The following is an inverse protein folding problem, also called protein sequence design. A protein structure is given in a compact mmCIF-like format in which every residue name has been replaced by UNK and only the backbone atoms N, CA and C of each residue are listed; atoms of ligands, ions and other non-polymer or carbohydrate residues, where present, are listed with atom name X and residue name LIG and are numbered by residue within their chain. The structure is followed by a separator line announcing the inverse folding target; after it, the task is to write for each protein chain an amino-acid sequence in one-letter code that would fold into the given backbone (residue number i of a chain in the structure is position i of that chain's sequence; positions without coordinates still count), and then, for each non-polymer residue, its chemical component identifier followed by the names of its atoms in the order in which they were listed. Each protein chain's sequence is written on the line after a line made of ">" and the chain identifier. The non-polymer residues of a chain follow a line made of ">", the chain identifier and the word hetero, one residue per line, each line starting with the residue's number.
data_IF_992844903302
#
_entry.id   IF_992844903302
#
_cell.length_a   1.000
_cell.length_b   1.000
_cell.length_c   1.000
_cell.angle_alpha   90.00
_cell.angle_beta   90.00
_cell.angle_gamma   90.00
#
_symmetry.space_group_name_H-M   'P 1'
#
loop_
_entity.id
_entity.type
_entity.pdbx_description
1 polymer ?
#
# COMPACT_ATOMS: atom_id res chain seq x y z
N UNK A 1 2.93 -8.57 -15.86
CA UNK A 1 2.52 -9.18 -14.86
C UNK A 1 3.13 -8.82 -14.35
N UNK A 2 1.83 -8.45 -12.89
CA UNK A 2 2.69 -8.36 -11.41
C UNK A 2 3.04 -9.36 -11.17
N UNK A 3 4.32 -9.23 -10.73
CA UNK A 3 5.06 -10.46 -9.89
C UNK A 3 4.15 -11.00 -8.92
N UNK A 4 4.30 -12.12 -8.47
CA UNK A 4 3.29 -12.90 -6.86
C UNK A 4 4.05 -12.59 -5.87
N UNK A 5 5.26 -12.26 -5.95
CA UNK A 5 6.30 -12.54 -5.00
C UNK A 5 6.27 -10.67 -4.33
N UNK A 6 6.23 -10.10 -5.28
CA UNK A 6 6.20 -8.29 -5.30
C UNK A 6 4.88 -8.10 -4.36
N UNK A 7 3.64 -8.52 -4.76
CA UNK A 7 2.47 -8.61 -3.96
C UNK A 7 2.52 -9.00 -2.64
N UNK A 8 3.08 -10.16 -2.87
CA UNK A 8 3.29 -10.80 -0.57
C UNK A 8 4.16 -9.62 -0.37
N UNK A 9 5.17 -9.04 -0.49
CA UNK A 9 5.60 -8.20 -0.27
C UNK A 9 5.14 -7.49 0.31
N UNK A 10 4.19 -6.38 -0.83
CA UNK A 10 3.56 -5.14 -0.26
C UNK A 10 2.33 -5.58 0.46
N UNK A 11 1.81 -6.45 0.49
CA UNK A 11 1.16 -7.45 1.38
C UNK A 11 1.66 -7.02 2.59
N UNK A 12 2.71 -7.62 3.37
CA UNK A 12 3.14 -7.67 4.25
C UNK A 12 3.85 -5.76 5.06
N UNK A 13 4.70 -5.17 3.58
CA UNK A 13 4.25 -4.09 4.47
C UNK A 13 2.93 -3.45 4.43
N UNK A 14 2.17 -3.53 4.34
CA UNK A 14 0.70 -3.08 4.26
C UNK A 14 0.31 -3.80 5.72
N UNK A 15 0.74 -4.11 6.43
CA UNK A 15 0.68 -5.04 7.06
C UNK A 15 1.33 -4.29 8.23
N UNK A 16 0.51 -3.03 9.30
CA UNK A 16 1.10 -1.73 10.26
C UNK A 16 0.33 -2.09 11.20
N UNK A 17 1.33 -1.35 12.19
CA UNK A 17 0.83 -1.41 14.28
C UNK A 17 -0.41 -0.79 13.99
N UNK A 18 -0.91 0.12 13.26
CA UNK A 18 -2.39 0.79 12.91
C UNK A 18 -3.19 0.03 12.03
N UNK A 19 -4.17 -0.26 13.29
CA UNK A 19 -5.79 -1.26 12.46
C UNK A 19 -6.61 -0.20 11.12
N UNK A 20 -6.19 1.07 10.98
CA UNK A 20 -6.94 1.53 9.87
C UNK A 20 -6.21 1.54 9.21
N UNK A 21 -4.87 1.82 8.76
CA UNK A 21 -4.10 1.95 7.74
C UNK A 21 -4.16 -0.27 7.33
N UNK A 22 -3.96 -0.73 7.85
CA UNK A 22 -4.36 -2.22 7.54
C UNK A 22 -5.61 -2.59 7.09
N UNK A 23 -6.90 -1.85 7.20
CA UNK A 23 -8.04 -2.02 6.51
C UNK A 23 -7.81 -1.32 5.52
N UNK A 24 -7.50 -0.16 5.13
CA UNK A 24 -7.19 1.06 3.72
C UNK A 24 -6.26 -0.38 2.65
N UNK A 25 -5.28 -0.71 3.27
CA UNK A 25 -4.19 -0.45 2.74
C UNK A 25 -3.78 -2.43 2.18
N UNK A 26 -4.89 -3.25 2.94
CA UNK A 26 -4.53 -4.47 2.81
C UNK A 26 -5.23 -5.00 1.02
N UNK A 27 -6.78 -4.42 1.60
CA UNK A 27 -7.61 -4.56 -0.01
C UNK A 27 -7.26 -4.14 -1.07
N UNK A 28 -6.80 -2.87 -0.93
CA UNK A 28 -5.92 -1.62 -1.82
C UNK A 28 -4.95 -3.01 -2.76
N UNK A 29 -4.15 -3.44 -1.79
CA UNK A 29 -2.88 -4.38 -2.59
C UNK A 29 -3.07 -5.58 -3.16
N UNK A 30 -4.43 -6.15 -2.92
CA UNK A 30 -5.46 -7.26 -3.31
C UNK A 30 -5.80 -6.96 -4.62
N UNK A 31 -6.96 -5.99 -4.47
CA UNK A 31 -7.77 -5.55 -5.75
C UNK A 31 -7.33 -4.82 -6.48
N UNK A 32 -6.45 -3.62 -6.03
CA UNK A 32 -6.43 -2.44 -6.99
C UNK A 32 -4.76 -2.67 -7.54
N UNK A 33 -4.40 -2.68 -6.68
CA UNK A 33 -2.56 -2.92 -7.27
C UNK A 33 -2.35 -3.81 -8.72
N UNK A 34 -3.19 -4.98 -8.94
CA UNK A 34 -3.02 -5.87 -9.86
C UNK A 34 -3.18 -5.71 -10.95
N UNK A 35 -4.31 -4.20 -11.10
CA UNK A 35 -5.24 -3.40 -12.04
C UNK A 35 -4.29 -2.09 -12.11
N UNK A 36 -3.44 -1.57 -11.05
CA UNK A 36 -2.89 -0.59 -11.83
C UNK A 36 -1.69 -0.75 -12.49
N UNK A 37 -1.49 0.44 -13.39
CA UNK A 37 -0.57 0.81 -14.48
C UNK A 37 0.98 0.50 -14.02
N UNK A 38 2.21 0.44 -14.52
CA UNK A 38 3.57 0.62 -13.65
C UNK A 38 3.60 1.76 -12.90
N UNK A 39 3.57 2.99 -13.23
CA UNK A 39 3.85 4.18 -13.07
C UNK A 39 2.89 4.34 -11.59
N UNK A 40 1.73 3.77 -11.46
CA UNK A 40 1.06 4.00 -10.20
C UNK A 40 1.24 3.07 -9.05
N UNK A 41 1.41 1.56 -9.54
CA UNK A 41 2.52 0.84 -9.07
C UNK A 41 3.91 1.15 -8.59
N UNK A 42 4.82 2.32 -9.22
CA UNK A 42 5.71 2.59 -8.81
C UNK A 42 5.28 3.63 -7.52
N UNK A 43 4.36 4.78 -7.85
CA UNK A 43 4.02 5.51 -6.67
C UNK A 43 3.30 5.14 -5.53
N UNK A 44 2.64 4.02 -5.39
CA UNK A 44 2.27 3.20 -4.22
C UNK A 44 3.58 2.67 -3.73
N UNK A 45 4.83 2.13 -4.67
CA UNK A 45 5.98 1.32 -4.07
C UNK A 45 6.60 2.75 -3.24
N UNK A 46 6.76 3.99 -3.56
CA UNK A 46 7.34 5.40 -2.96
C UNK A 46 6.73 5.67 -1.64
N UNK A 47 5.19 5.06 -1.59
CA UNK A 47 4.65 5.62 -1.04
C UNK A 47 4.28 4.73 0.46
N UNK A 48 4.74 3.49 0.36
CA UNK A 48 4.96 2.59 1.46
C UNK A 48 6.55 2.59 1.92
N UNK A 49 7.20 3.10 1.65
CA UNK A 49 8.76 3.70 2.14
C UNK A 49 8.47 4.68 3.01
N UNK A 50 7.31 5.50 2.91
CA UNK A 50 7.23 6.47 3.89
C UNK A 50 6.09 5.70 5.23
N UNK A 51 6.93 6.78 5.84
CA UNK A 51 6.54 6.67 7.50
C UNK A 51 5.16 6.27 7.63
N UNK A 52 4.10 5.52 8.67
CA UNK A 52 3.17 5.33 8.86
C UNK A 52 2.48 6.64 9.08
N UNK A 53 3.10 7.19 10.16
CA UNK A 53 2.44 8.17 10.53
C UNK A 53 2.13 9.44 9.58
N UNK A 54 3.29 9.74 8.87
CA UNK A 54 2.73 10.31 7.58
C UNK A 54 1.64 10.31 6.89
N UNK A 55 1.79 8.91 6.52
CA UNK A 55 0.57 7.64 5.82
C UNK A 55 -0.67 8.35 6.26
N UNK A 56 -0.79 8.11 7.59
CA UNK A 56 -2.13 8.10 8.42
C UNK A 56 -2.75 9.06 8.43
N UNK A 57 -1.44 10.90 8.39
CA UNK A 57 -2.07 11.72 8.09
C UNK A 57 -2.03 12.25 6.98
N UNK A 58 -2.20 11.77 5.76
CA UNK A 58 -2.58 11.80 4.53
C UNK A 58 -3.96 11.37 4.39
N UNK A 59 -4.21 10.02 4.60
CA UNK A 59 -5.20 9.60 4.63
C UNK A 59 -6.64 10.33 5.36
N UNK A 60 -6.22 10.62 6.78
CA UNK A 60 -6.88 11.23 7.92
C UNK A 60 -7.29 12.77 7.17
N UNK A 61 -6.80 13.38 6.43
CA UNK A 61 -7.36 15.08 6.19
C UNK A 61 -7.55 15.78 7.10
N UNK A 62 -6.45 15.89 7.84
CA UNK A 62 -6.06 16.79 9.45
C UNK A 62 -5.94 18.04 8.54
#
# INVERSE_FOLDING_TARGET
>A
MVDSIELNRLYWHSRRGMLELDVLLVPFVKEVYPTLDADDRERYRKLLECEDQDMFGWFMQR
#
